data_IF_749213983236
#
_entry.id   IF_749213983236
#
_cell.length_a   1.000
_cell.length_b   1.000
_cell.length_c   1.000
_cell.angle_alpha   90.00
_cell.angle_beta   90.00
_cell.angle_gamma   90.00
#
_symmetry.space_group_name_H-M   'P 1'
#
loop_
_entity.id
_entity.type
_entity.pdbx_description
1 polymer ?
#
# COMPACT_ATOMS: atom_id res chain seq x y z
N UNK A 1 36.93 25.41 -7.34
CA UNK A 1 35.71 26.33 -6.72
C UNK A 1 34.62 26.27 -7.94
N UNK A 2 34.96 26.71 -8.84
CA UNK A 2 34.06 26.77 -10.09
C UNK A 2 32.94 25.75 -10.73
N UNK A 3 33.46 24.78 -10.31
CA UNK A 3 33.02 23.16 -10.32
C UNK A 3 31.56 22.95 -9.09
N UNK A 4 31.91 23.49 -8.29
CA UNK A 4 31.00 23.43 -6.99
C UNK A 4 29.72 24.31 -7.27
N UNK A 5 29.86 25.59 -7.65
CA UNK A 5 28.59 26.86 -8.16
C UNK A 5 28.30 25.85 -9.32
N UNK A 6 28.62 25.65 -9.98
CA UNK A 6 28.03 24.78 -11.01
C UNK A 6 26.77 23.46 -10.72
N UNK A 7 27.37 22.79 -10.11
CA UNK A 7 26.82 21.58 -9.33
C UNK A 7 25.65 22.42 -8.67
N UNK A 8 25.62 23.22 -7.86
CA UNK A 8 24.66 23.63 -7.15
C UNK A 8 23.47 24.66 -8.14
N UNK A 9 23.98 25.23 -8.94
CA UNK A 9 23.33 26.49 -9.94
C UNK A 9 22.08 25.19 -10.89
N UNK A 10 22.57 24.24 -10.67
CA UNK A 10 21.98 22.97 -11.62
C UNK A 10 20.75 22.67 -11.22
N UNK A 11 21.19 21.81 -9.59
CA UNK A 11 20.08 21.82 -8.64
C UNK A 11 19.26 22.77 -8.50
N UNK A 12 19.73 24.23 -8.06
CA UNK A 12 19.21 25.62 -7.29
C UNK A 12 17.49 25.69 -8.48
N UNK A 13 17.35 25.67 -9.80
CA UNK A 13 16.37 25.34 -10.57
C UNK A 13 15.37 24.33 -10.62
N UNK A 14 15.38 23.08 -9.89
CA UNK A 14 14.85 22.15 -9.79
C UNK A 14 13.68 22.40 -8.60
N UNK A 15 12.33 22.45 -9.21
CA UNK A 15 11.28 22.86 -7.90
C UNK A 15 11.14 21.07 -7.31
N UNK A 16 11.88 20.72 -6.48
CA UNK A 16 11.57 19.41 -5.52
C UNK A 16 10.21 18.82 -5.17
N UNK A 17 8.90 20.52 -5.41
CA UNK A 17 7.99 19.56 -5.14
C UNK A 17 6.59 19.16 -6.35
N UNK A 18 7.79 18.21 -7.03
CA UNK A 18 7.03 17.03 -7.73
C UNK A 18 6.93 15.46 -6.92
N UNK A 19 6.83 15.74 -5.68
CA UNK A 19 5.87 15.19 -4.77
C UNK A 19 4.01 15.50 -5.18
N UNK A 20 3.07 14.75 -5.81
CA UNK A 20 1.99 15.38 -6.22
C UNK A 20 1.31 15.61 -5.04
N UNK A 21 0.78 16.79 -4.71
CA UNK A 21 0.03 17.21 -3.44
C UNK A 21 -1.08 15.66 -3.19
N UNK A 22 -1.08 15.69 -1.34
CA UNK A 22 -2.02 14.80 -1.00
C UNK A 22 -3.12 14.96 -1.96
N UNK A 23 -3.63 15.59 -2.02
CA UNK A 23 -5.41 16.55 -2.89
C UNK A 23 -4.81 15.72 -4.55
N UNK A 24 -4.00 15.89 -4.68
CA UNK A 24 -3.65 15.70 -6.57
C UNK A 24 -3.66 14.31 -6.51
N UNK A 25 -3.19 13.09 -5.80
CA UNK A 25 -3.02 11.86 -5.75
C UNK A 25 -4.56 11.64 -5.60
N UNK A 26 -5.04 12.23 -4.61
CA UNK A 26 -6.59 11.52 -4.05
C UNK A 26 -7.48 11.52 -5.58
N UNK A 27 -7.27 12.59 -6.33
CA UNK A 27 -8.14 13.16 -7.55
C UNK A 27 -7.52 12.67 -9.17
N UNK A 28 -6.14 12.17 -9.04
CA UNK A 28 -5.87 11.53 -10.18
C UNK A 28 -6.95 10.65 -10.37
N UNK A 29 -7.64 10.98 -11.89
CA UNK A 29 -8.18 9.63 -12.55
C UNK A 29 -8.04 8.95 -13.28
N UNK A 30 -6.80 8.81 -12.96
CA UNK A 30 -5.75 7.86 -13.79
C UNK A 30 -5.93 6.30 -12.79
N UNK A 31 -6.92 5.30 -13.43
CA UNK A 31 -7.28 3.88 -12.94
C UNK A 31 -5.27 3.55 -12.69
N UNK A 32 -5.16 3.42 -11.13
CA UNK A 32 -4.02 2.85 -10.59
C UNK A 32 -4.34 1.21 -11.11
N UNK A 33 -3.22 0.41 -11.73
CA UNK A 33 -2.99 -0.58 -12.06
C UNK A 33 -2.82 -1.31 -10.41
N UNK A 34 -3.95 -1.85 -10.21
CA UNK A 34 -3.92 -3.19 -9.06
C UNK A 34 -2.30 -3.92 -9.07
N UNK A 35 -1.16 -3.69 -8.49
CA UNK A 35 -0.19 -4.43 -8.64
C UNK A 35 -0.43 -6.34 -8.34
N UNK A 36 0.00 -6.97 -9.59
CA UNK A 36 0.08 -8.25 -9.62
C UNK A 36 -0.01 -9.06 -8.11
N UNK A 37 1.02 -8.77 -7.38
CA UNK A 37 1.04 -9.25 -6.42
C UNK A 37 0.38 -9.20 -5.35
N UNK A 38 -0.46 -7.88 -5.23
CA UNK A 38 -1.33 -7.31 -4.17
C UNK A 38 -2.78 -8.59 -4.29
N UNK A 39 -2.85 -8.72 -5.34
CA UNK A 39 -4.40 -9.86 -6.44
C UNK A 39 -3.90 -10.85 -5.55
N UNK A 40 -2.74 -11.25 -5.93
CA UNK A 40 -2.63 -13.02 -5.35
C UNK A 40 -2.08 -13.23 -3.96
N UNK A 41 -1.98 -12.13 -3.11
CA UNK A 41 -0.88 -12.29 -1.60
C UNK A 41 -2.02 -12.57 -1.25
N UNK A 42 -3.25 -12.00 -1.18
CA UNK A 42 -4.30 -12.71 -0.16
C UNK A 42 -5.18 -13.49 -0.07
N UNK A 43 -5.56 -14.18 -1.40
CA UNK A 43 -5.97 -15.62 -1.93
C UNK A 43 -4.95 -16.80 -1.28
N UNK A 44 -3.47 -16.39 -1.61
CA UNK A 44 -2.77 -17.51 -1.64
C UNK A 44 -2.11 -17.29 0.08
N UNK A 45 -2.36 -16.42 0.69
CA UNK A 45 -2.18 -16.47 2.31
C UNK A 45 -3.47 -17.05 2.90
N UNK A 46 -4.84 -16.85 2.62
CA UNK A 46 -5.55 -17.78 2.64
C UNK A 46 -5.55 -19.43 2.74
N UNK A 47 -5.08 -19.66 1.06
CA UNK A 47 -4.75 -21.01 1.09
C UNK A 47 -3.71 -21.74 1.83
N UNK A 48 -2.82 -21.02 2.53
CA UNK A 48 -1.43 -21.19 3.20
C UNK A 48 -2.16 -21.38 4.51
N UNK A 49 -3.46 -20.96 5.36
CA UNK A 49 -3.74 -20.27 6.55
C UNK A 49 -4.73 -21.76 6.34
N UNK A 50 -5.39 -21.93 5.42
CA UNK A 50 -6.56 -23.21 5.10
C UNK A 50 -5.28 -24.60 5.18
N UNK A 51 -3.76 -25.11 4.76
CA UNK A 51 -3.41 -25.85 4.79
C UNK A 51 -3.12 -26.00 6.12
N UNK A 52 -2.46 -24.78 6.85
CA UNK A 52 -1.77 -24.34 7.98
C UNK A 52 -3.11 -25.36 9.49
N UNK A 53 -4.41 -24.84 9.09
CA UNK A 53 -5.19 -25.38 9.48
C UNK A 53 -5.53 -26.79 9.34
N UNK A 54 -5.22 -27.57 8.60
CA UNK A 54 -5.30 -28.68 8.52
C UNK A 54 -4.32 -29.08 9.17
N UNK A 55 -2.86 -29.40 9.17
CA UNK A 55 -1.97 -29.30 9.46
C UNK A 55 -2.03 -29.73 11.40
N UNK A 56 -2.69 -28.45 11.75
CA UNK A 56 -3.18 -28.22 13.15
C UNK A 56 -4.38 -29.12 13.21
N UNK A 57 -5.32 -29.18 13.18
CA UNK A 57 -6.44 -30.55 13.66
C UNK A 57 -5.53 -31.76 13.14
N UNK A 58 -4.41 -31.72 12.49
CA UNK A 58 -3.64 -33.11 12.68
C UNK A 58 -2.81 -33.51 14.15
N UNK A 59 -2.19 -32.41 14.45
CA UNK A 59 -1.37 -32.36 15.25
C UNK A 59 -2.18 -32.63 16.50
N UNK A 60 -3.13 -31.68 16.82
CA UNK A 60 -4.54 -31.90 18.01
C UNK A 60 -4.63 -33.23 17.94
N UNK A 61 -5.27 -33.95 17.04
CA UNK A 61 -5.73 -35.07 16.98
C UNK A 61 -4.28 -36.38 17.20
N UNK A 62 -3.27 -36.04 17.53
CA UNK A 62 -2.41 -37.15 17.82
C UNK A 62 -1.89 -37.96 16.24
N UNK A 63 -2.40 -37.41 15.36
CA UNK A 63 -2.11 -38.16 13.65
C UNK A 63 -0.97 -37.35 13.09
N UNK A 64 -0.60 -37.90 12.46
CA UNK A 64 0.89 -37.94 11.81
C UNK A 64 0.51 -36.36 11.10
N UNK A 65 1.45 -35.46 10.63
CA UNK A 65 1.16 -34.19 10.47
C UNK A 65 0.37 -34.00 8.74
N UNK A 66 1.18 -34.84 7.88
CA UNK A 66 0.92 -34.95 6.57
C UNK A 66 -0.28 -35.89 6.61
N UNK A 67 -1.41 -36.90 7.45
CA UNK A 67 -1.96 -37.73 7.45
C UNK A 67 -3.34 -36.95 6.69
N UNK A 68 -3.75 -37.80 5.31
CA UNK A 68 -4.86 -37.19 4.86
C UNK A 68 -4.77 -36.19 4.00
N UNK A 69 -4.07 -36.11 2.56
CA UNK A 69 -3.66 -35.33 1.78
C UNK A 69 -5.32 -34.30 1.56
N UNK A 70 -6.37 -35.77 1.12
CA UNK A 70 -7.77 -35.01 0.68
C UNK A 70 -8.26 -33.56 1.42
N UNK A 71 -7.49 -34.07 3.13
CA UNK A 71 -8.06 -32.96 3.85
C UNK A 71 -7.01 -31.61 3.45
N UNK A 72 -6.18 -32.13 3.52
CA UNK A 72 -5.12 -30.59 3.42
C UNK A 72 -5.61 -29.56 1.67
N UNK A 73 -5.73 -30.44 1.07
CA UNK A 73 -6.41 -30.12 -0.50
C UNK A 73 -8.05 -29.44 -0.47
N UNK A 74 -8.99 -30.05 0.35
CA UNK A 74 -10.45 -28.89 1.01
C UNK A 74 -9.81 -28.10 1.79
N UNK A 75 -8.97 -28.07 2.62
CA UNK A 75 -9.27 -26.90 3.61
C UNK A 75 -8.42 -25.89 2.85
N UNK A 76 -7.26 -26.31 2.38
CA UNK A 76 -6.58 -25.42 0.98
C UNK A 76 -7.50 -24.52 0.41
N UNK A 77 -8.48 -25.11 -0.51
CA UNK A 77 -9.44 -24.72 -1.45
C UNK A 77 -10.06 -23.76 -0.55
N UNK A 78 -11.20 -24.16 0.33
CA UNK A 78 -11.80 -23.32 1.58
C UNK A 78 -11.02 -22.21 1.66
N UNK A 79 -9.59 -22.31 2.08
CA UNK A 79 -9.03 -20.70 2.90
C UNK A 79 -8.67 -20.08 1.10
N UNK A 80 -8.19 -20.75 0.12
CA UNK A 80 -8.26 -19.50 -1.21
C UNK A 80 -9.45 -18.56 -1.55
N UNK A 81 -10.76 -19.89 -1.20
CA UNK A 81 -11.92 -19.06 -1.06
C UNK A 81 -12.34 -17.97 -0.27
N UNK A 82 -12.14 -18.24 1.07
CA UNK A 82 -12.56 -17.52 1.92
C UNK A 82 -11.35 -15.98 1.78
N UNK A 83 -10.34 -16.30 1.45
CA UNK A 83 -9.05 -15.49 1.39
C UNK A 83 -9.89 -14.46 0.38
N UNK A 84 -10.08 -14.79 -0.96
CA UNK A 84 -10.59 -14.13 -1.88
C UNK A 84 -11.64 -13.45 -1.48
N UNK A 85 -12.95 -13.66 -0.97
CA UNK A 85 -14.09 -13.13 -0.45
C UNK A 85 -13.91 -11.82 0.95
N UNK A 86 -12.72 -12.30 1.31
CA UNK A 86 -12.16 -11.60 2.77
C UNK A 86 -11.54 -10.11 1.93
N UNK A 87 -10.72 -10.62 0.72
CA UNK A 87 -10.37 -9.19 -0.01
C UNK A 87 -11.35 -8.28 -0.75
N UNK A 88 -12.50 -8.69 -1.06
CA UNK A 88 -13.59 -8.28 -1.47
C UNK A 88 -13.97 -7.14 -1.11
N UNK A 89 -14.62 -7.64 0.24
CA UNK A 89 -14.85 -6.89 1.51
C UNK A 89 -14.15 -5.85 1.84
N UNK A 90 -12.48 -6.20 1.83
CA UNK A 90 -11.50 -5.05 2.24
C UNK A 90 -11.35 -3.98 0.93
N UNK A 91 -11.22 -4.20 -0.36
CA UNK A 91 -11.46 -3.28 -1.44
C UNK A 91 -12.60 -2.65 -1.33
N UNK A 92 -13.71 -2.77 -0.70
CA UNK A 92 -15.02 -1.95 -0.92
C UNK A 92 -15.13 -1.54 0.45
N UNK A 93 -14.55 -1.57 1.35
CA UNK A 93 -14.38 -0.65 3.08
C UNK A 93 -13.10 0.33 2.68
N UNK A 94 -12.07 -0.20 1.41
CA UNK A 94 -11.08 1.20 1.36
C UNK A 94 -11.50 2.14 0.38
N UNK A 95 -12.35 1.54 -0.25
CA UNK A 95 -13.25 2.45 -1.94
C UNK A 95 -14.07 3.32 -1.32
N UNK A 96 -14.92 2.77 -0.27
CA UNK A 96 -16.13 3.83 -0.10
C UNK A 96 -15.00 4.90 1.13
N UNK A 97 -13.78 4.56 1.99
CA UNK A 97 -13.34 5.58 2.69
C UNK A 97 -12.87 6.56 1.94
N UNK A 98 -12.16 6.10 0.82
CA UNK A 98 -11.76 6.73 -0.09
C UNK A 98 -12.62 7.90 -1.11
N UNK A 99 -14.00 7.87 -1.39
CA UNK A 99 -14.73 8.20 -2.03
C UNK A 99 -15.02 9.34 -0.71
N UNK A 100 -15.33 9.00 0.45
CA UNK A 100 -15.89 9.63 1.47
C UNK A 100 -14.84 11.10 2.08
N UNK A 101 -13.90 10.52 1.58
CA UNK A 101 -12.45 11.26 1.99
C UNK A 101 -12.30 12.92 0.52
N UNK A 102 -12.46 12.09 -0.61
CA UNK A 102 -12.79 13.18 -1.46
C UNK A 102 -14.12 13.74 -2.09
N UNK A 103 -15.00 13.62 -1.13
CA UNK A 103 -16.62 14.20 -1.15
C UNK A 103 -16.07 15.08 0.16
N UNK A 104 -15.53 14.76 0.90
CA UNK A 104 -15.38 15.70 1.89
C UNK A 104 -14.55 17.06 1.73
N UNK A 105 -12.98 16.59 0.73
CA UNK A 105 -12.39 17.64 0.49
C UNK A 105 -12.90 18.93 -0.58
N UNK A 106 -14.30 18.32 -1.24
CA UNK A 106 -14.91 18.78 -2.53
C UNK A 106 -15.64 19.91 -1.36
N UNK A 107 -16.73 19.47 -0.74
CA UNK A 107 -17.14 20.44 -0.22
C UNK A 107 -16.49 21.29 1.17
N UNK A 108 -15.06 21.10 1.79
CA UNK A 108 -14.54 22.17 2.63
C UNK A 108 -13.16 22.24 1.75
N UNK A 109 -13.09 23.24 0.81
CA UNK A 109 -12.04 22.92 -0.19
C UNK A 109 -10.85 24.32 0.84
N UNK A 110 -11.76 24.62 2.11
CA UNK A 110 -10.95 25.93 2.92
C UNK A 110 -10.27 25.90 3.79
N UNK A 111 -10.26 24.52 3.94
CA UNK A 111 -9.75 23.43 5.13
C UNK A 111 -8.63 23.31 4.87
N UNK A 112 -7.97 22.56 3.00
CA UNK A 112 -6.71 21.97 2.56
C UNK A 112 -6.48 23.25 1.64
N UNK A 113 -5.72 24.74 2.40
CA UNK A 113 -4.93 25.36 1.71
C UNK A 113 -3.69 24.69 0.78
N UNK A 114 -4.13 25.44 -0.44
CA UNK A 114 -2.23 24.23 -1.18
C UNK A 114 -1.59 24.89 -0.63
N UNK A 115 -0.50 24.18 -0.18
CA UNK A 115 1.28 24.48 0.59
C UNK A 115 1.88 25.55 -0.88
N UNK A 116 2.51 26.75 -0.82
CA UNK A 116 3.35 27.04 -1.48
C UNK A 116 4.53 26.43 -1.49
N UNK A 117 4.81 25.59 -2.99
CA UNK A 117 6.11 24.84 -2.88
C UNK A 117 7.22 25.73 -2.94
N UNK A 118 7.89 25.94 -2.28
CA UNK A 118 9.06 26.21 -2.14
C UNK A 118 10.54 25.36 -2.54
N UNK A 119 11.78 26.38 -3.00
CA UNK A 119 12.99 25.85 -3.33
C UNK A 119 13.46 25.20 -2.44
N UNK A 120 14.82 24.19 -2.87
CA UNK A 120 15.50 24.13 -1.83
C UNK A 120 16.34 24.86 -1.42
N UNK A 121 16.80 25.99 -2.41
CA UNK A 121 17.83 27.36 -2.13
C UNK A 121 17.00 27.78 -0.63
N UNK A 122 15.84 28.19 -0.70
CA UNK A 122 14.86 28.62 0.29
C UNK A 122 14.51 27.71 2.05
N UNK A 123 15.45 26.57 1.71
CA UNK A 123 14.76 25.63 3.09
C UNK A 123 16.27 25.12 3.45
N UNK A 124 16.49 26.12 4.70
CA UNK A 124 17.53 25.62 5.21
C UNK A 124 17.81 24.71 6.30
N UNK A 125 17.43 23.45 6.01
CA UNK A 125 17.28 22.33 6.99
C UNK A 125 18.36 22.13 8.05
N UNK A 126 18.80 22.16 9.23
CA UNK A 126 20.51 21.37 9.78
C UNK A 126 20.75 19.93 9.19
N UNK A 127 21.58 20.03 8.59
CA UNK A 127 22.61 19.14 8.59
C UNK A 127 22.87 18.39 9.88
N UNK A 128 22.26 17.24 10.13
CA UNK A 128 23.03 15.85 10.58
C UNK A 128 23.87 14.90 10.34
N UNK A 129 25.48 15.15 10.83
CA UNK A 129 26.14 14.11 10.39
C UNK A 129 25.84 12.78 11.10
N UNK A 130 26.06 11.43 10.38
CA UNK A 130 25.94 10.09 10.54
C UNK A 130 27.78 10.33 11.58
N UNK A 131 27.70 9.94 12.39
CA UNK A 131 29.19 9.80 13.17
C UNK A 131 29.37 8.02 13.50
#
# INVERSE_FOLDING_TARGET
MYLYQQFFRAFGNYKFTMIPNAIEVLFDERERPVPFLSQIFNPLFGGILGVSCAIFVNFVSKKPILSGIQKHIIFGAVGLGAGKFFDGIRNEELAKRDAVMRHYIQLHPEDFPMPEGKKYKELLTPWVPVR
#
